data_IF_380358871250
#
_entry.id   IF_380358871250
#
_cell.length_a   1.000
_cell.length_b   1.000
_cell.length_c   1.000
_cell.angle_alpha   90.00
_cell.angle_beta   90.00
_cell.angle_gamma   90.00
#
_symmetry.space_group_name_H-M   'P 1'
#
loop_
_entity.id
_entity.type
_entity.pdbx_description
1 polymer ?
#
# COMPACT_ATOMS: atom_id res chain seq x y z
N UNK A 1 2.21 -9.79 3.09
CA UNK A 1 1.22 -11.08 2.88
C UNK A 1 -0.16 -10.88 4.00
N UNK A 2 -0.52 -9.98 4.58
CA UNK A 2 -1.80 -9.51 5.74
C UNK A 2 -2.55 -9.03 5.03
N UNK A 3 -1.94 -7.62 4.25
CA UNK A 3 -2.41 -6.46 3.32
C UNK A 3 -3.36 -7.37 2.19
N UNK A 4 -2.49 -8.48 1.91
CA UNK A 4 -2.86 -9.44 1.16
C UNK A 4 -3.77 -10.34 1.23
N UNK A 5 -4.06 -11.17 2.28
CA UNK A 5 -5.04 -11.70 3.09
C UNK A 5 -6.23 -10.93 3.23
N UNK A 6 -5.73 -9.56 3.70
CA UNK A 6 -7.63 -9.34 4.02
C UNK A 6 -8.44 -8.31 2.91
N UNK A 7 -7.49 -7.97 1.69
CA UNK A 7 -8.18 -8.12 0.79
C UNK A 7 -8.92 -9.22 0.28
N UNK A 8 -7.74 -10.48 0.12
CA UNK A 8 -8.74 -11.47 -0.43
C UNK A 8 -10.08 -12.18 0.44
N UNK A 9 -9.86 -11.47 1.49
CA UNK A 9 -11.01 -12.23 2.87
C UNK A 9 -12.04 -11.54 2.14
N UNK A 10 -11.87 -9.45 2.25
CA UNK A 10 -13.08 -8.84 2.41
C UNK A 10 -13.63 -9.24 0.81
N UNK A 11 -13.02 -9.48 -0.32
CA UNK A 11 -13.15 -9.80 -1.71
C UNK A 11 -13.77 -10.87 -1.72
N UNK A 12 -13.73 -12.19 -0.91
CA UNK A 12 -14.73 -13.48 -1.27
C UNK A 12 -15.88 -13.37 0.11
N UNK A 13 -16.03 -12.78 1.27
CA UNK A 13 -16.51 -12.66 2.02
C UNK A 13 -17.52 -11.35 2.14
N UNK A 14 -17.45 -10.51 1.89
CA UNK A 14 -18.33 -9.03 2.17
C UNK A 14 -19.06 -8.87 1.26
N UNK A 15 -20.41 -8.54 1.57
CA UNK A 15 -21.37 -8.46 0.37
C UNK A 15 -20.98 -6.72 -0.10
N UNK A 16 -21.02 -5.62 0.63
CA UNK A 16 -20.60 -4.48 0.18
C UNK A 16 -19.25 -4.32 0.45
N UNK A 17 -18.65 -4.50 -1.30
CA UNK A 17 -17.31 -4.39 -0.94
C UNK A 17 -16.36 -2.72 -1.40
N UNK A 18 -15.70 -2.02 -0.64
CA UNK A 18 -14.88 -1.61 -0.24
C UNK A 18 -13.74 -1.56 -1.29
N UNK A 19 -13.22 -2.15 -1.16
CA UNK A 19 -12.31 -2.69 -2.51
C UNK A 19 -12.51 -4.20 -2.69
N UNK A 20 -12.54 -4.30 -4.16
CA UNK A 20 -12.36 -5.81 -5.17
C UNK A 20 -11.32 -5.54 -5.10
N UNK A 21 -10.57 -7.03 -4.96
CA UNK A 21 -9.28 -7.41 -5.24
C UNK A 21 -9.51 -9.26 -5.54
N UNK A 22 -9.70 -9.28 -7.06
CA UNK A 22 -9.77 -10.66 -7.14
C UNK A 22 -8.38 -11.24 -7.55
N UNK A 23 -7.34 -10.61 -7.60
CA UNK A 23 -6.30 -11.07 -7.96
C UNK A 23 -5.06 -11.42 -6.52
N UNK A 24 -5.43 -10.88 -5.25
CA UNK A 24 -4.85 -10.89 -4.37
C UNK A 24 -4.87 -12.06 -3.50
N UNK A 25 -6.15 -13.05 -3.74
CA UNK A 25 -6.12 -14.51 -3.72
C UNK A 25 -5.12 -15.31 -3.99
N UNK A 26 -4.75 -15.04 -5.34
CA UNK A 26 -3.88 -16.19 -6.22
C UNK A 26 -2.59 -15.95 -6.06
N UNK A 27 -2.13 -14.98 -5.34
CA UNK A 27 -1.14 -14.90 -4.73
C UNK A 27 -0.53 -15.07 -2.93
N UNK A 28 -1.32 -16.09 -3.11
CA UNK A 28 -1.40 -16.60 -1.44
C UNK A 28 -1.83 -17.76 -1.51
N UNK A 29 -0.84 -18.80 -0.98
CA UNK A 29 -1.36 -20.15 -1.03
C UNK A 29 -1.85 -20.30 0.06
N UNK A 30 -2.80 -21.61 0.00
CA UNK A 30 -4.16 -22.15 0.77
C UNK A 30 -3.28 -22.15 2.21
N UNK A 31 -2.22 -22.80 2.66
CA UNK A 31 -1.26 -22.86 3.91
C UNK A 31 -1.20 -21.48 4.39
N UNK A 32 -0.88 -20.50 4.28
CA UNK A 32 -0.83 -18.73 4.04
C UNK A 32 -2.09 -18.59 4.43
N UNK A 33 -2.86 -18.01 3.59
CA UNK A 33 -4.02 -17.86 3.93
C UNK A 33 -4.67 -18.33 4.87
N UNK A 34 -4.88 -19.68 5.21
CA UNK A 34 -5.34 -20.60 6.37
C UNK A 34 -4.56 -20.37 7.81
N UNK A 35 -2.84 -20.25 7.84
CA UNK A 35 -1.98 -19.57 8.82
C UNK A 35 -2.68 -18.21 9.55
N UNK A 36 -2.81 -17.00 8.42
CA UNK A 36 -2.76 -15.72 8.51
C UNK A 36 -4.24 -16.19 9.46
N UNK A 37 -5.54 -16.55 8.58
CA UNK A 37 -7.00 -16.64 9.25
C UNK A 37 -6.79 -17.09 10.87
N UNK A 38 -5.87 -18.10 10.89
CA UNK A 38 -6.40 -18.80 12.27
C UNK A 38 -4.96 -17.98 13.10
N UNK A 39 -3.91 -17.52 13.11
CA UNK A 39 -3.25 -16.45 13.84
C UNK A 39 -4.18 -15.44 14.08
N UNK A 40 -4.81 -14.63 13.55
CA UNK A 40 -5.83 -13.40 13.72
C UNK A 40 -7.43 -13.82 14.36
N UNK A 41 -7.60 -14.87 14.46
CA UNK A 41 -8.63 -15.41 15.11
C UNK A 41 -8.44 -16.03 16.27
N UNK A 42 -6.97 -16.42 16.55
CA UNK A 42 -6.61 -16.45 17.82
C UNK A 42 -6.09 -15.44 18.74
N UNK A 43 -5.66 -14.55 17.91
CA UNK A 43 -5.58 -13.22 18.38
C UNK A 43 -6.94 -12.32 19.03
N UNK A 44 -7.89 -12.51 18.92
CA UNK A 44 -9.23 -11.55 19.20
C UNK A 44 -9.32 -11.20 20.50
N UNK A 45 -8.80 -12.13 21.27
CA UNK A 45 -8.68 -11.38 23.17
C UNK A 45 -7.58 -10.59 23.59
N UNK A 46 -7.01 -10.21 22.46
CA UNK A 46 -6.12 -9.21 22.26
C UNK A 46 -6.68 -7.88 21.75
N UNK A 47 -7.65 -7.78 20.67
CA UNK A 47 -7.94 -6.77 20.16
C UNK A 47 -9.77 -6.38 20.39
N UNK A 48 -10.12 -7.50 21.41
CA UNK A 48 -11.20 -7.20 22.17
C UNK A 48 -11.87 -8.63 22.65
N UNK A 49 -11.36 -7.79 24.15
CA UNK A 49 -11.56 -8.96 25.03
C UNK A 49 -12.38 -9.80 25.32
N UNK A 50 -13.90 -8.53 25.34
CA UNK A 50 -15.25 -9.12 25.53
C UNK A 50 -15.89 -9.69 24.49
N UNK A 51 -15.34 -10.15 23.51
CA UNK A 51 -16.20 -10.57 22.01
C UNK A 51 -16.65 -11.87 22.22
N UNK A 52 -17.70 -11.52 22.33
CA UNK A 52 -18.89 -13.08 22.38
C UNK A 52 -19.44 -13.60 21.12
N UNK A 53 -19.61 -13.01 19.83
CA UNK A 53 -19.77 -13.08 18.44
C UNK A 53 -19.12 -14.17 17.79
N UNK A 54 -19.88 -14.82 16.73
CA UNK A 54 -19.94 -16.58 16.28
C UNK A 54 -18.60 -16.04 15.15
N UNK A 55 -18.47 -14.82 14.32
CA UNK A 55 -17.37 -15.00 13.28
C UNK A 55 -16.20 -13.92 13.71
N UNK A 56 -15.48 -14.72 14.59
CA UNK A 56 -14.10 -13.94 15.15
C UNK A 56 -13.57 -12.91 13.81
N UNK A 57 -12.94 -13.76 12.68
CA UNK A 57 -12.68 -13.61 11.89
C UNK A 57 -13.04 -12.13 11.00
N UNK A 58 -14.19 -12.11 10.86
CA UNK A 58 -14.99 -11.24 10.31
C UNK A 58 -14.73 -10.05 11.32
N UNK A 59 -14.95 -9.78 12.28
CA UNK A 59 -14.94 -9.08 13.49
C UNK A 59 -13.03 -8.45 13.19
N UNK A 60 -12.18 -9.03 13.15
CA UNK A 60 -11.11 -8.68 13.07
C UNK A 60 -10.65 -8.17 11.56
N UNK A 61 -10.98 -8.63 10.07
CA UNK A 61 -10.85 -8.34 9.11
C UNK A 61 -11.63 -6.46 9.09
N UNK A 62 -12.82 -6.36 9.55
CA UNK A 62 -13.71 -5.83 9.48
C UNK A 62 -13.06 -3.90 10.59
N UNK A 63 -12.86 -4.87 11.49
CA UNK A 63 -12.37 -3.52 12.36
C UNK A 63 -10.88 -3.00 12.52
N UNK A 64 -9.76 -4.06 12.98
CA UNK A 64 -8.56 -3.31 12.39
C UNK A 64 -7.87 -3.67 11.04
N UNK A 65 -8.37 -4.40 9.80
CA UNK A 65 -7.43 -4.36 8.77
C UNK A 65 -8.49 -3.70 7.71
N UNK A 66 -9.91 -3.16 7.70
CA UNK A 66 -10.21 -2.59 6.27
C UNK A 66 -10.17 -1.29 6.27
N UNK A 67 -10.31 -0.53 7.99
CA UNK A 67 -9.55 0.89 8.40
C UNK A 67 -8.77 1.44 7.90
N UNK A 68 -7.25 0.38 7.41
CA UNK A 68 -6.05 0.90 7.25
C UNK A 68 -6.20 0.01 5.59
N UNK A 69 -6.00 -1.01 5.13
CA UNK A 69 -6.27 -1.89 4.10
C UNK A 69 -6.43 -1.57 3.13
N UNK A 70 -7.66 -1.30 3.45
CA UNK A 70 -8.84 -1.19 2.01
C UNK A 70 -9.13 -0.11 2.19
N UNK A 71 -9.85 0.86 3.14
CA UNK A 71 -9.49 2.08 2.92
C UNK A 71 -8.21 3.08 1.79
N UNK A 72 -7.40 2.68 2.16
CA UNK A 72 -5.96 3.04 1.71
C UNK A 72 -5.96 2.61 0.11
N UNK A 73 -6.07 1.14 0.28
CA UNK A 73 -6.40 0.90 -1.32
C UNK A 73 -7.61 1.15 -2.45
N UNK A 74 -8.41 1.18 -1.88
CA UNK A 74 -9.38 1.80 -2.39
C UNK A 74 -9.35 3.41 -2.51
N UNK A 75 -8.75 4.39 -1.92
CA UNK A 75 -8.09 5.57 -2.00
C UNK A 75 -7.09 5.63 -3.27
N UNK A 76 -6.62 4.61 -2.76
CA UNK A 76 -5.37 4.80 -4.08
C UNK A 76 -6.13 4.10 -5.63
N UNK A 77 -6.94 3.42 -5.72
CA UNK A 77 -7.76 2.52 -6.81
C UNK A 77 -8.51 4.24 -7.63
N UNK A 78 -8.84 4.61 -6.54
CA UNK A 78 -9.81 5.98 -6.76
C UNK A 78 -8.97 7.36 -7.93
N UNK A 79 -7.90 7.17 -6.85
CA UNK A 79 -6.92 8.29 -7.67
C UNK A 79 -6.29 7.91 -8.87
N UNK A 80 -5.61 6.94 -8.86
CA UNK A 80 -4.69 5.97 -9.91
C UNK A 80 -6.03 6.03 -11.11
N UNK A 81 -7.33 5.37 -11.34
CA UNK A 81 -8.18 5.45 -12.10
C UNK A 81 -8.32 6.65 -12.76
N UNK A 82 -8.51 7.94 -11.62
CA UNK A 82 -8.55 9.45 -11.94
C UNK A 82 -7.49 9.67 -12.63
N UNK A 83 -6.33 9.59 -12.55
CA UNK A 83 -5.11 10.01 -13.37
C UNK A 83 -5.09 9.08 -14.61
N UNK A 84 -5.77 7.89 -14.65
CA UNK A 84 -5.56 7.05 -16.16
C UNK A 84 -6.38 7.71 -16.94
N UNK A 85 -7.48 8.52 -16.59
CA UNK A 85 -8.70 9.16 -17.32
C UNK A 85 -8.02 10.36 -17.85
N UNK A 86 -6.81 11.30 -17.00
CA UNK A 86 -6.34 12.16 -17.44
C UNK A 86 -5.02 12.22 -18.18
N UNK A 87 -4.12 10.82 -18.53
CA UNK A 87 -3.66 10.61 -19.80
C UNK A 87 -2.28 9.85 -18.81
N UNK A 88 -2.74 9.40 -17.51
CA UNK A 88 -1.40 8.73 -17.09
C UNK A 88 -0.87 7.63 -18.21
N UNK A 89 0.73 8.23 -17.71
CA UNK A 89 1.66 7.33 -18.84
C UNK A 89 2.23 5.76 -17.98
N UNK A 90 2.92 6.07 -16.60
CA UNK A 90 3.59 5.58 -15.82
C UNK A 90 2.95 5.50 -14.68
N UNK A 91 3.19 4.48 -13.65
CA UNK A 91 2.46 3.81 -12.34
C UNK A 91 3.87 3.05 -11.69
N UNK A 92 4.42 3.79 -10.77
CA UNK A 92 4.95 3.61 -9.70
C UNK A 92 4.96 2.93 -8.65
N UNK A 93 5.11 1.77 -8.17
CA UNK A 93 4.49 1.81 -7.01
C UNK A 93 5.93 1.09 -6.24
N UNK A 94 5.79 2.25 -4.81
CA UNK A 94 7.08 2.05 -3.82
C UNK A 94 6.56 0.87 -2.90
N UNK A 95 7.73 0.07 -2.44
CA UNK A 95 7.58 -0.96 -1.02
C UNK A 95 6.11 -2.41 -1.54
N UNK A 96 6.36 -2.52 -3.38
CA UNK A 96 4.70 -3.33 -3.66
C UNK A 96 4.78 -4.72 -3.04
N UNK A 97 5.27 -5.01 -2.26
CA UNK A 97 4.74 -6.09 -1.55
C UNK A 97 3.91 -7.34 -2.56
N UNK A 98 2.87 -7.37 -2.37
CA UNK A 98 2.03 -8.47 -2.71
C UNK A 98 0.62 -7.47 -3.33
N UNK A 99 1.41 -6.36 -3.73
CA UNK A 99 0.49 -5.55 -3.71
C UNK A 99 0.07 -5.90 -5.65
N UNK A 100 -1.27 -6.00 -6.03
CA UNK A 100 -1.97 -6.51 -7.17
C UNK A 100 -2.44 -5.05 -8.03
N UNK A 101 -2.45 -4.01 -8.18
CA UNK A 101 -2.70 -3.07 -8.31
C UNK A 101 -2.57 -2.61 -9.34
N UNK A 102 -1.39 -3.15 -9.97
CA UNK A 102 -0.19 -2.86 -10.41
C UNK A 102 -0.71 -3.71 -12.05
N UNK A 103 -1.34 -5.20 -11.74
CA UNK A 103 -1.97 -5.75 -13.09
C UNK A 103 -3.20 -5.63 -13.40
N UNK A 104 -4.35 -4.03 -12.70
CA UNK A 104 -5.39 -4.04 -13.31
C UNK A 104 -5.38 -2.97 -13.66
N UNK A 105 -3.91 -2.14 -14.11
CA UNK A 105 -4.52 -1.05 -15.14
C UNK A 105 -4.35 -1.45 -16.48
N UNK A 106 -4.65 -0.64 -17.22
CA UNK A 106 -4.65 -0.99 -18.36
C UNK A 106 -3.32 -0.78 -19.66
N UNK A 107 -3.11 -1.50 -20.52
CA UNK A 107 -1.91 -1.68 -21.30
C UNK A 107 -1.11 -0.70 -21.80
N UNK A 108 -1.74 0.15 -21.40
CA UNK A 108 -1.05 1.83 -22.15
C UNK A 108 0.01 2.36 -20.85
N UNK A 109 -0.46 1.63 -20.06
CA UNK A 109 0.03 2.29 -18.72
C UNK A 109 0.83 1.30 -18.30
N UNK A 110 2.99 1.57 -18.25
CA UNK A 110 3.94 1.41 -17.82
C UNK A 110 3.99 1.25 -16.48
N UNK A 111 4.05 -0.42 -15.98
CA UNK A 111 4.47 -0.26 -13.96
C UNK A 111 5.26 -0.48 -13.87
N UNK A 112 5.87 0.40 -12.89
CA UNK A 112 7.43 -0.04 -12.14
C UNK A 112 6.98 -0.69 -10.90
N UNK A 113 7.54 -2.11 -10.35
CA UNK A 113 7.28 -2.31 -9.44
C UNK A 113 8.61 -1.99 -8.27
N UNK A 114 8.60 -1.17 -7.30
CA UNK A 114 10.09 -1.09 -6.50
C UNK A 114 9.70 -2.11 -5.20
N UNK A 115 10.84 -2.89 -4.90
CA UNK A 115 11.04 -3.47 -3.79
C UNK A 115 12.01 -3.99 -3.11
N UNK A 116 12.60 -4.49 -1.96
CA UNK A 116 13.35 -5.67 -1.68
C UNK A 116 13.87 -6.15 -2.74
N UNK A 117 14.98 -7.27 -3.36
CA UNK A 117 15.19 -7.80 -4.46
C UNK A 117 14.29 -9.00 -4.15
N UNK A 118 14.69 -9.72 -2.31
CA UNK A 118 14.14 -10.66 -2.53
C UNK A 118 12.67 -10.78 -2.57
N UNK A 119 11.81 -9.87 -2.42
CA UNK A 119 10.58 -9.95 -1.86
C UNK A 119 9.94 -9.61 -3.47
N UNK A 120 10.86 -9.19 -4.78
CA UNK A 120 10.52 -9.04 -6.14
C UNK A 120 10.33 -10.40 -6.32
N UNK A 121 11.54 -10.93 -6.32
CA UNK A 121 12.08 -12.88 -6.96
C UNK A 121 10.74 -13.09 -6.28
N UNK A 122 10.52 -13.19 -5.33
CA UNK A 122 8.74 -14.13 -4.77
C UNK A 122 7.62 -13.86 -5.53
N UNK A 123 7.74 -12.97 -5.04
CA UNK A 123 6.68 -11.85 -5.82
C UNK A 123 6.49 -12.44 -7.68
N UNK A 124 7.60 -11.93 -8.24
CA UNK A 124 7.72 -12.86 -9.44
C UNK A 124 7.40 -14.37 -10.23
N UNK A 125 8.14 -15.11 -8.82
CA UNK A 125 7.45 -16.26 -8.40
C UNK A 125 5.73 -16.60 -8.79
N UNK A 126 5.05 -15.85 -7.92
CA UNK A 126 3.74 -15.99 -7.09
C UNK A 126 2.63 -15.63 -8.68
N UNK A 127 3.05 -14.48 -9.04
CA UNK A 127 2.49 -13.52 -10.39
C UNK A 127 2.64 -14.87 -11.24
N UNK A 128 3.57 -15.69 -11.71
CA UNK A 128 3.95 -16.56 -12.90
C UNK A 128 2.45 -17.69 -12.33
N UNK A 129 3.48 -18.48 -11.11
CA UNK A 129 2.55 -19.60 -10.82
C UNK A 129 1.23 -18.84 -10.71
N UNK A 130 0.54 -17.86 -10.46
CA UNK A 130 -0.91 -17.69 -10.60
C UNK A 130 -1.36 -17.18 -12.16
N UNK A 131 -0.83 -17.50 -12.80
CA UNK A 131 -0.89 -17.03 -14.23
C UNK A 131 -1.14 -15.55 -14.41
N UNK A 132 -0.97 -14.83 -13.85
CA UNK A 132 -1.28 -13.25 -13.61
C UNK A 132 -0.40 -12.48 -15.24
N UNK A 133 -0.92 -11.82 -15.94
CA UNK A 133 -0.27 -11.26 -16.93
C UNK A 133 0.28 -9.74 -16.23
N UNK A 134 1.82 -9.90 -16.48
CA UNK A 134 2.24 -8.81 -15.96
C UNK A 134 3.55 -7.96 -17.24
N UNK A 135 3.03 -8.60 -18.33
CA UNK A 135 3.50 -8.01 -19.45
C UNK A 135 4.04 -6.44 -19.63
N UNK A 136 3.21 -5.45 -18.68
CA UNK A 136 3.03 -4.58 -18.58
C UNK A 136 4.34 -3.84 -17.37
N UNK A 137 4.91 -5.20 -16.31
CA UNK A 137 5.23 -4.73 -15.30
C UNK A 137 6.49 -4.83 -15.41
N UNK A 138 7.42 -3.54 -14.92
CA UNK A 138 8.97 -3.87 -14.93
C UNK A 138 9.26 -3.71 -13.45
N UNK A 139 10.49 -4.77 -12.52
CA UNK A 139 10.59 -5.17 -11.44
C UNK A 139 11.91 -4.90 -11.29
N UNK A 140 11.75 -3.94 -10.18
CA UNK A 140 13.13 -3.55 -9.68
C UNK A 140 13.61 -3.41 -8.55
N UNK A 141 14.64 -4.57 -8.19
CA UNK A 141 14.83 -5.13 -6.98
C UNK A 141 15.68 -4.17 -6.33
N UNK A 142 15.22 -2.92 -5.30
CA UNK A 142 16.26 -2.10 -4.50
C UNK A 142 16.13 -1.77 -3.00
N UNK A 143 17.05 -1.54 -2.40
CA UNK A 143 16.74 -0.56 -0.90
C UNK A 143 16.23 0.65 -1.05
N UNK A 144 15.14 1.26 -0.30
CA UNK A 144 14.84 2.12 -0.08
C UNK A 144 16.12 3.68 0.54
N UNK A 145 16.64 2.80 1.24
CA UNK A 145 17.92 3.59 1.93
C UNK A 145 19.26 3.88 1.60
N UNK A 146 19.06 3.23 0.24
CA UNK A 146 20.29 3.32 -1.37
C UNK A 146 19.71 3.61 -1.97
N UNK A 147 20.82 3.85 -3.26
CA UNK A 147 20.59 4.41 -4.82
C UNK A 147 19.09 3.90 -5.54
N UNK A 148 17.76 4.00 -5.09
CA UNK A 148 17.27 3.32 -5.83
C UNK A 148 16.54 3.91 -6.91
N UNK A 149 17.06 5.25 -6.79
CA UNK A 149 15.95 6.30 -8.26
C UNK A 149 17.23 5.86 -9.66
N UNK A 150 18.57 5.73 -9.12
CA UNK A 150 19.16 4.80 -10.08
C UNK A 150 19.19 3.40 -11.01
N UNK A 151 18.22 2.47 -10.38
CA UNK A 151 17.82 1.24 -10.23
C UNK A 151 16.24 1.94 -11.55
N UNK A 152 15.57 2.80 -10.82
CA UNK A 152 13.89 3.19 -11.63
C UNK A 152 14.56 3.43 -13.14
N UNK A 153 15.68 4.30 -12.89
CA UNK A 153 16.35 5.18 -14.45
C UNK A 153 16.84 3.98 -15.43
N UNK A 154 17.64 2.98 -14.80
CA UNK A 154 18.23 1.96 -15.91
C UNK A 154 17.10 1.22 -16.75
N UNK A 155 15.66 1.30 -15.82
CA UNK A 155 14.93 0.68 -16.66
C UNK A 155 14.45 1.29 -17.59
N UNK A 156 12.69 1.25 -18.53
CA UNK A 156 12.56 1.59 -19.82
C UNK A 156 11.32 3.01 -19.02
N UNK A 157 11.59 3.27 -17.82
CA UNK A 157 11.04 4.58 -17.13
C UNK A 157 11.40 5.88 -17.83
N UNK A 158 10.26 6.63 -17.85
CA UNK A 158 10.57 8.03 -19.00
C UNK A 158 10.10 9.26 -18.06
N UNK A 159 11.22 10.31 -17.75
CA UNK A 159 11.02 11.53 -16.79
C UNK A 159 10.31 12.37 -17.43
N UNK A 160 9.29 12.22 -18.20
CA UNK A 160 8.94 12.74 -19.17
C UNK A 160 7.70 12.69 -19.55
N UNK A 161 7.58 10.93 -18.81
CA UNK A 161 5.96 10.77 -18.81
C UNK A 161 5.28 11.27 -17.98
N UNK A 162 3.85 11.46 -17.39
CA UNK A 162 3.27 11.44 -16.42
C UNK A 162 3.14 10.47 -16.03
N UNK A 163 3.69 10.71 -14.36
CA UNK A 163 3.95 9.39 -13.62
C UNK A 163 2.81 9.51 -12.52
N UNK A 164 1.93 8.18 -11.96
CA UNK A 164 1.27 8.46 -10.83
C UNK A 164 2.39 7.73 -9.95
N UNK A 165 2.61 7.89 -8.52
CA UNK A 165 3.52 7.04 -7.30
C UNK A 165 2.41 6.77 -5.86
N UNK A 166 2.44 5.31 -6.22
CA UNK A 166 2.16 4.96 -4.82
C UNK A 166 3.31 4.55 -3.41
N UNK A 167 2.82 5.18 -2.99
CA UNK A 167 4.22 4.58 -1.42
C UNK A 167 2.73 4.18 -0.22
N UNK A 168 2.03 2.97 -0.31
CA UNK A 168 1.03 2.72 0.40
C UNK A 168 1.61 1.35 1.29
N UNK A 169 1.35 1.94 2.76
CA UNK A 169 2.29 1.37 3.62
C UNK A 169 3.49 1.43 4.21
N UNK A 170 4.23 2.28 3.75
CA UNK A 170 5.60 2.28 4.00
C UNK A 170 6.45 3.25 4.58
N UNK A 171 5.18 4.66 5.24
CA UNK A 171 6.19 5.79 5.28
C UNK A 171 6.06 5.81 7.20
N UNK A 172 5.84 4.55 7.64
CA UNK A 172 6.04 4.75 9.13
C UNK A 172 7.22 3.66 9.20
N UNK A 173 7.81 2.88 8.68
CA UNK A 173 9.53 2.17 8.52
C UNK A 173 10.06 2.52 7.68
N UNK A 174 9.74 3.95 7.52
CA UNK A 174 11.09 4.77 7.41
C UNK A 174 11.32 5.83 7.85
N UNK A 175 11.96 6.64 8.13
CA UNK A 175 12.39 7.71 9.14
C UNK A 175 11.47 9.14 8.57
N UNK A 176 11.33 9.82 9.38
CA UNK A 176 10.92 10.86 8.20
C UNK A 176 11.95 11.37 7.28
N UNK A 177 13.12 11.46 7.83
CA UNK A 177 13.95 12.16 7.04
C UNK A 177 13.95 11.34 5.70
N UNK A 178 14.10 10.25 5.59
CA UNK A 178 14.38 9.17 4.26
C UNK A 178 12.96 9.24 3.85
N UNK A 179 11.75 9.44 4.28
CA UNK A 179 10.60 9.09 3.95
C UNK A 179 10.18 10.69 2.73
N UNK A 180 10.39 11.93 3.68
CA UNK A 180 10.91 13.17 2.75
C UNK A 180 11.96 12.78 1.30
N UNK A 181 13.45 12.83 1.96
CA UNK A 181 13.79 12.32 1.12
C UNK A 181 13.67 11.97 -0.63
N UNK A 182 12.70 10.48 -0.20
CA UNK A 182 11.93 9.82 -1.25
C UNK A 182 10.96 10.57 -1.85
N UNK A 183 10.17 11.01 -1.30
CA UNK A 183 9.12 12.24 -1.68
C UNK A 183 9.55 13.33 -2.76
N UNK A 184 11.14 14.23 -2.40
CA UNK A 184 11.37 14.67 -2.98
C UNK A 184 12.37 14.56 -4.49
N UNK A 185 13.08 13.10 -3.79
CA UNK A 185 13.89 12.42 -5.56
C UNK A 185 12.45 12.06 -6.78
N UNK A 186 11.40 11.42 -6.16
CA UNK A 186 10.55 11.62 -6.96
C UNK A 186 9.82 12.84 -7.30
N UNK A 187 10.00 13.68 -6.88
CA UNK A 187 9.14 15.15 -7.52
C UNK A 187 10.02 15.44 -8.77
N UNK A 188 11.24 15.60 -8.34
CA UNK A 188 12.83 15.81 -9.09
C UNK A 188 12.87 15.19 -10.26
N UNK A 189 12.06 13.71 -10.63
CA UNK A 189 11.97 12.73 -11.68
C UNK A 189 10.92 12.77 -12.10
N UNK A 190 9.92 13.46 -12.05
CA UNK A 190 8.36 13.28 -12.15
C UNK A 190 8.05 14.56 -13.29
N UNK A 191 7.45 14.61 -14.15
CA UNK A 191 6.90 15.91 -14.91
C UNK A 191 5.85 17.00 -13.89
N UNK A 192 5.93 18.11 -14.59
CA UNK A 192 4.42 18.80 -13.49
C UNK A 192 3.01 17.77 -14.26
N UNK A 193 2.41 17.84 -12.90
CA UNK A 193 1.11 17.27 -13.30
C UNK A 193 0.87 15.38 -13.00
N UNK A 194 2.64 14.97 -12.62
CA UNK A 194 2.45 13.96 -11.79
C UNK A 194 1.88 13.68 -10.29
N UNK A 195 1.69 12.73 -10.03
CA UNK A 195 1.10 12.42 -8.50
C UNK A 195 2.12 11.48 -7.53
N UNK A 196 1.75 12.00 -6.41
CA UNK A 196 2.37 10.79 -5.28
C UNK A 196 1.42 11.02 -4.01
N UNK A 197 0.59 9.37 -3.84
CA UNK A 197 -0.29 9.02 -3.40
C UNK A 197 0.42 8.33 -1.88
N UNK A 198 -0.04 8.69 -1.08
CA UNK A 198 0.83 7.76 0.60
C UNK A 198 -0.23 7.48 1.63
N UNK A 199 -0.31 6.35 2.36
CA UNK A 199 -0.82 6.83 3.61
C UNK A 199 0.24 6.80 4.54
N UNK A 200 0.05 7.70 6.33
CA UNK A 200 0.87 7.83 6.88
C UNK A 200 0.09 7.75 8.26
N UNK A 201 0.67 7.40 9.67
CA UNK A 201 0.17 6.94 10.83
C UNK A 201 0.21 8.55 11.62
N UNK A 202 -1.23 9.57 11.77
CA UNK A 202 -1.72 10.46 12.66
C UNK A 202 -1.07 10.37 14.07
N UNK A 203 -0.49 11.12 14.21
CA UNK A 203 0.21 10.80 16.03
C UNK A 203 -0.77 12.01 16.47
N UNK A 204 -1.54 12.12 16.16
CA UNK A 204 -3.61 13.28 16.52
C UNK A 204 -4.67 12.36 16.62
N UNK A 205 -4.50 10.79 16.14
CA UNK A 205 -5.77 9.87 16.41
C UNK A 205 -5.74 8.85 16.51
N UNK A 206 -4.59 8.19 16.70
CA UNK A 206 -4.65 6.39 16.65
C UNK A 206 -5.29 6.02 17.44
N UNK A 207 -6.36 5.76 17.42
CA UNK A 207 -7.23 4.73 18.00
C UNK A 207 -6.59 3.32 18.56
N UNK A 208 -5.36 2.75 17.96
CA UNK A 208 -5.20 1.04 17.81
C UNK A 208 -3.47 1.82 17.51
N UNK A 209 -2.75 2.58 18.27
CA UNK A 209 -1.23 2.91 18.28
C UNK A 209 -0.47 1.99 18.57
N UNK A 210 -1.08 1.35 20.01
CA UNK A 210 -0.61 -0.17 20.83
C UNK A 210 -0.65 -1.12 20.19
N UNK A 211 -1.85 -1.44 19.51
CA UNK A 211 -1.93 -2.32 18.52
C UNK A 211 -1.46 -2.51 17.64
N UNK A 212 -1.38 -1.26 16.91
CA UNK A 212 -0.29 -1.61 15.26
C UNK A 212 1.29 -1.76 15.82
N UNK A 213 1.55 -0.69 16.83
CA UNK A 213 2.80 -0.99 17.21
C UNK A 213 3.12 -2.85 17.53
N UNK A 214 1.97 -3.36 18.40
CA UNK A 214 2.08 -4.81 18.62
C UNK A 214 2.24 -5.82 17.62
N UNK A 215 1.78 -5.42 16.49
CA UNK A 215 1.65 -5.87 15.42
C UNK A 215 2.76 -5.77 14.37
N UNK A 216 3.27 -4.40 14.15
CA UNK A 216 4.66 -4.47 13.67
C UNK A 216 5.58 -5.67 14.20
N UNK A 217 5.54 -4.88 15.67
CA UNK A 217 6.78 -6.03 16.55
C UNK A 217 6.72 -7.37 15.96
N UNK A 218 5.50 -8.22 16.41
CA UNK A 218 5.32 -9.28 15.49
C UNK A 218 5.73 -9.69 14.75
N UNK A 219 5.40 -8.93 13.48
CA UNK A 219 5.69 -9.05 12.16
C UNK A 219 7.38 -9.16 11.84
N UNK A 220 8.45 -8.74 12.94
CA UNK A 220 10.07 -8.32 13.02
C UNK A 220 9.88 -6.55 11.98
N UNK A 221 8.28 -6.01 12.08
CA UNK A 221 8.67 -5.03 11.96
C UNK A 221 8.67 -3.69 12.44
N UNK A 222 9.83 -2.58 12.70
CA UNK A 222 9.88 -1.56 13.24
C UNK A 222 9.15 -0.31 12.93
N UNK A 223 7.80 0.19 13.31
CA UNK A 223 7.68 1.54 12.97
C UNK A 223 8.51 2.56 13.40
N UNK A 224 8.90 3.44 12.68
CA UNK A 224 10.01 4.44 12.89
C UNK A 224 9.56 5.76 12.89
N UNK A 225 8.42 6.18 12.54
CA UNK A 225 7.88 7.33 12.60
C UNK A 225 6.19 7.65 12.41
N UNK A 226 5.63 8.46 12.89
CA UNK A 226 4.38 9.05 12.88
C UNK A 226 4.48 10.76 12.28
N UNK A 227 3.31 10.84 12.10
CA UNK A 227 3.22 12.47 11.27
C UNK A 227 2.39 12.54 11.47
N UNK A 228 2.71 14.34 12.22
CA UNK A 228 1.07 15.57 11.80
C UNK A 228 0.89 15.77 10.77
N UNK A 229 -0.27 16.42 10.62
CA UNK A 229 -0.31 17.06 9.15
C UNK A 229 0.60 17.92 9.02
N UNK A 230 1.18 18.93 9.77
CA UNK A 230 2.54 19.93 9.29
C UNK A 230 3.50 19.46 9.35
N UNK A 231 3.73 18.27 9.49
CA UNK A 231 4.95 17.26 8.76
C UNK A 231 4.96 17.10 7.68
N UNK A 232 3.41 16.80 6.76
CA UNK A 232 3.34 15.96 5.70
C UNK A 232 3.39 17.54 5.22
N UNK A 233 2.97 18.54 5.40
CA UNK A 233 2.72 19.98 4.44
C UNK A 233 4.29 20.47 4.01
N UNK A 234 5.29 20.32 5.57
CA UNK A 234 6.53 20.43 5.42
C UNK A 234 7.04 19.72 4.41
N UNK A 235 6.75 18.28 4.34
CA UNK A 235 7.76 17.41 3.13
C UNK A 235 7.46 17.72 2.03
N UNK A 236 5.58 18.07 1.35
CA UNK A 236 5.27 18.82 0.47
C UNK A 236 6.05 19.72 0.03
N UNK A 237 6.06 20.79 0.99
CA UNK A 237 6.43 22.01 0.52
C UNK A 237 8.35 21.78 -0.13
N UNK A 238 9.08 21.16 0.68
CA UNK A 238 10.45 21.06 0.51
C UNK A 238 10.26 20.17 -0.60
N UNK A 239 9.93 19.18 -1.43
CA UNK A 239 9.46 18.57 -2.63
C UNK A 239 8.82 19.62 -3.54
N UNK A 240 8.35 20.58 -3.15
CA UNK A 240 7.97 21.66 -4.64
C UNK A 240 6.35 20.90 -4.71
N UNK A 241 5.88 20.50 -3.98
CA UNK A 241 4.57 19.75 -4.24
C UNK A 241 3.67 20.43 -3.46
N UNK A 242 2.26 20.30 -4.21
CA UNK A 242 0.84 20.54 -3.57
C UNK A 242 0.12 19.60 -3.15
N UNK A 243 -0.13 19.74 -2.01
CA UNK A 243 -1.27 18.66 -1.01
C UNK A 243 -2.85 18.93 -1.88
N UNK A 244 -3.41 17.66 -2.82
CA UNK A 244 -4.24 17.93 -3.38
C UNK A 244 -5.74 17.50 -2.36
N UNK A 245 -5.24 16.34 -2.01
CA UNK A 245 -5.90 15.49 -1.36
C UNK A 245 -5.88 15.28 -0.09
N UNK A 246 -5.99 15.04 1.14
CA UNK A 246 -5.55 14.52 2.41
C UNK A 246 -6.61 14.53 3.35
N UNK A 247 -7.11 13.10 3.81
CA UNK A 247 -8.56 12.12 4.29
C UNK A 247 -7.70 11.80 5.41
N UNK A 248 -8.38 12.20 6.62
CA UNK A 248 -8.26 11.74 8.23
C UNK A 248 -9.30 10.33 8.20
N UNK A 249 -8.80 9.94 8.96
CA UNK A 249 -9.39 8.68 9.37
C UNK A 249 -11.43 8.47 9.56
N UNK A 250 -11.84 9.99 10.17
CA UNK A 250 -13.23 10.26 9.93
C UNK A 250 -13.59 10.25 8.69
N UNK A 251 -12.95 11.01 7.73
CA UNK A 251 -13.22 11.35 6.53
C UNK A 251 -12.98 9.76 5.09
N UNK A 252 -12.63 8.91 5.74
CA UNK A 252 -12.39 7.27 5.54
C UNK A 252 -13.39 6.84 5.75
N UNK A 253 -13.62 6.47 7.24
CA UNK A 253 -14.70 5.91 7.79
C UNK A 253 -15.99 6.46 6.99
N UNK A 254 -16.50 7.68 6.87
CA UNK A 254 -17.62 8.44 6.18
C UNK A 254 -17.89 8.17 4.67
N UNK A 255 -16.91 8.14 3.87
CA UNK A 255 -16.73 7.37 2.70
C UNK A 255 -16.35 5.49 2.41
N UNK A 256 -16.19 5.10 3.27
CA UNK A 256 -15.77 3.64 2.99
C UNK A 256 -16.91 2.74 3.88
N UNK A 257 -16.87 3.40 5.21
CA UNK A 257 -17.88 2.29 6.29
C UNK A 257 -19.41 2.59 6.53
#
# INVERSE_FOLDING_TARGET
LVSCFAKCYHTKNSIVKIYNDELAGKLLSKQEYDGIAANMAGGISFFNPGYSGDNLLEWIVNNQLAPSVLARSAFNERHLNNEIRLGLCQYVIMASGYDTSGYMVNDRVKVFELDMPEMIEDKIMRVEAAGIDSSNVSYVGCDFNGSWIDKLLDTDFDAGCKTYCSLMGISYYLSKETFGHTVRILAEHMPQGSCIAFDYPDISRSRNKETNKALAKAADETMQAEYSLGDIETIADNAGLLIYENSDCSELDDMYF
#
